data_IF_818775470004
#
_entry.id   IF_818775470004
#
_cell.length_a   1.000
_cell.length_b   1.000
_cell.length_c   1.000
_cell.angle_alpha   90.00
_cell.angle_beta   90.00
_cell.angle_gamma   90.00
#
_symmetry.space_group_name_H-M   'P 1'
#
loop_
_entity.id
_entity.type
_entity.pdbx_description
1 polymer ?
#
# COMPACT_ATOMS: atom_id res chain seq x y z
N UNK A 1 8.98 37.54 -10.57
CA UNK A 1 8.12 37.44 -9.32
C UNK A 1 8.53 35.67 -9.08
N UNK A 2 10.09 36.00 -8.45
CA UNK A 2 10.64 34.31 -8.02
C UNK A 2 9.81 33.85 -7.24
N UNK A 3 9.17 32.72 -7.33
CA UNK A 3 8.56 31.98 -6.97
C UNK A 3 9.36 30.93 -5.73
N UNK A 4 8.86 31.74 -4.48
CA UNK A 4 10.17 31.06 -3.49
C UNK A 4 9.60 29.48 -3.26
N UNK A 5 10.17 28.65 -3.94
CA UNK A 5 9.94 27.41 -3.59
C UNK A 5 10.67 27.12 -1.84
N UNK A 6 9.53 26.96 -0.96
CA UNK A 6 9.67 26.29 0.26
C UNK A 6 10.08 25.12 0.57
N UNK A 7 11.11 25.17 1.58
CA UNK A 7 11.69 23.80 2.10
C UNK A 7 10.68 22.80 2.15
N UNK A 8 11.15 21.17 1.99
CA UNK A 8 10.70 20.89 2.58
C UNK A 8 10.51 20.37 3.95
N UNK A 9 9.30 20.27 4.43
CA UNK A 9 8.79 19.85 5.89
C UNK A 9 9.30 18.71 6.20
N UNK A 10 9.67 18.38 7.58
CA UNK A 10 9.89 17.21 8.36
C UNK A 10 8.53 16.28 8.39
N UNK A 11 8.11 15.38 8.13
CA UNK A 11 6.64 14.81 8.65
C UNK A 11 7.17 14.50 10.63
N UNK A 12 6.01 14.71 11.41
CA UNK A 12 6.12 14.44 12.77
C UNK A 12 4.90 14.32 13.61
N UNK A 13 4.75 14.63 15.02
CA UNK A 13 3.38 14.38 15.71
C UNK A 13 2.46 15.72 15.13
N UNK A 14 2.98 16.70 15.00
CA UNK A 14 2.32 17.59 14.56
C UNK A 14 1.46 18.19 13.62
N UNK A 15 2.48 17.58 12.44
CA UNK A 15 1.78 17.66 11.22
C UNK A 15 0.82 16.10 11.13
N UNK A 16 0.66 14.84 11.95
CA UNK A 16 -0.04 14.25 11.65
C UNK A 16 -1.55 14.70 12.68
N UNK A 17 -1.27 15.39 13.23
CA UNK A 17 -2.57 15.81 14.08
C UNK A 17 -3.09 17.09 13.31
N UNK A 18 -2.20 17.76 12.64
CA UNK A 18 -2.99 19.21 11.98
C UNK A 18 -4.07 18.74 11.05
N UNK A 19 -4.15 17.42 10.45
CA UNK A 19 -5.51 17.42 9.32
C UNK A 19 -5.84 16.21 9.65
N UNK A 20 -7.09 15.30 9.33
CA UNK A 20 -7.56 13.90 9.24
C UNK A 20 -6.65 13.29 7.93
N UNK A 21 -6.13 13.97 6.68
CA UNK A 21 -5.43 13.74 5.72
C UNK A 21 -4.43 13.08 6.18
N UNK A 22 -3.15 13.71 7.06
CA UNK A 22 -2.25 13.58 7.48
C UNK A 22 -2.56 11.99 8.77
N UNK A 23 -3.47 11.70 9.23
CA UNK A 23 -3.38 10.86 10.02
C UNK A 23 -3.83 9.80 9.19
N UNK A 24 -4.24 10.03 8.23
CA UNK A 24 -4.84 8.83 7.14
C UNK A 24 -3.66 7.98 6.49
N UNK A 25 -2.88 9.17 5.75
CA UNK A 25 -1.63 9.03 5.34
C UNK A 25 -0.49 8.68 5.65
N UNK A 26 -0.51 9.24 7.23
CA UNK A 26 0.99 8.29 7.57
C UNK A 26 0.54 7.07 8.52
N UNK A 27 -0.69 6.52 7.79
CA UNK A 27 -1.06 5.40 8.82
C UNK A 27 -1.43 5.36 10.20
N UNK A 28 -1.86 6.35 10.96
CA UNK A 28 -2.07 6.77 12.13
C UNK A 28 -1.03 6.82 12.98
N UNK A 29 0.53 6.84 12.16
CA UNK A 29 1.56 7.35 12.81
C UNK A 29 2.78 6.28 12.64
N UNK A 30 2.45 5.14 11.99
CA UNK A 30 3.16 4.27 11.69
C UNK A 30 4.14 5.10 10.49
N UNK A 31 3.95 5.63 9.83
CA UNK A 31 4.53 6.13 9.06
C UNK A 31 5.49 7.40 9.61
N UNK A 32 5.45 7.83 11.01
CA UNK A 32 6.61 8.12 11.68
C UNK A 32 7.45 7.88 11.97
N UNK A 33 7.77 6.02 11.76
CA UNK A 33 8.58 5.42 12.12
C UNK A 33 9.90 6.09 11.65
N UNK A 34 11.09 6.02 12.53
CA UNK A 34 12.74 6.76 12.46
C UNK A 34 13.45 5.90 11.23
N UNK A 35 12.77 3.90 11.51
CA UNK A 35 13.42 3.23 10.20
C UNK A 35 12.70 2.58 9.86
N UNK A 36 12.97 2.19 8.70
CA UNK A 36 11.78 1.45 7.72
C UNK A 36 10.47 1.73 7.32
N UNK A 37 9.88 3.13 7.40
CA UNK A 37 8.23 3.73 7.65
C UNK A 37 7.63 2.76 6.95
N UNK A 38 7.98 2.40 5.53
CA UNK A 38 6.98 1.56 4.96
C UNK A 38 6.99 0.00 6.23
N UNK A 39 8.12 -0.72 6.08
CA UNK A 39 7.91 -1.90 6.57
C UNK A 39 6.77 -1.36 8.12
N UNK A 40 6.63 -0.23 8.79
CA UNK A 40 6.14 -0.09 9.78
C UNK A 40 4.73 -0.44 9.31
N UNK A 41 4.33 0.21 8.53
CA UNK A 41 3.13 0.61 7.94
C UNK A 41 2.51 -0.80 7.52
N UNK A 42 3.32 -1.36 6.71
CA UNK A 42 2.64 -2.47 5.80
C UNK A 42 2.66 -3.89 7.64
N UNK A 43 3.04 -3.52 8.75
CA UNK A 43 2.70 -4.38 9.50
C UNK A 43 1.84 -4.04 10.20
N UNK A 44 1.60 -2.49 10.31
CA UNK A 44 0.54 -2.14 11.20
C UNK A 44 -1.02 -2.18 9.82
N UNK A 45 -0.80 -2.12 8.91
CA UNK A 45 -1.90 -2.69 7.92
C UNK A 45 -2.55 -3.94 8.43
N UNK A 46 -1.19 -4.97 8.22
CA UNK A 46 -1.73 -6.47 8.32
C UNK A 46 -2.33 -6.61 9.65
N UNK A 47 -1.59 -5.71 10.60
CA UNK A 47 -2.53 -6.06 12.09
C UNK A 47 -3.88 -5.35 12.00
N UNK A 48 -4.12 -4.35 11.54
CA UNK A 48 -5.48 -3.63 11.45
C UNK A 48 -6.45 -4.58 10.93
N UNK A 49 -6.00 -4.93 9.53
CA UNK A 49 -6.96 -6.67 8.84
C UNK A 49 -7.03 -7.22 9.48
N UNK A 50 -6.30 -8.17 10.03
CA UNK A 50 -6.90 -9.26 11.37
C UNK A 50 -7.72 -9.13 11.94
N UNK A 51 -7.34 -7.64 12.60
CA UNK A 51 -8.34 -6.90 13.61
C UNK A 51 -9.85 -6.31 12.38
N UNK A 52 -9.86 -6.33 11.89
CA UNK A 52 -11.30 -5.78 11.20
C UNK A 52 -12.03 -7.15 10.63
N UNK A 53 -10.82 -8.22 10.02
CA UNK A 53 -11.06 -9.66 9.76
C UNK A 53 -11.90 -10.50 11.00
N UNK A 54 -11.54 -10.63 12.39
CA UNK A 54 -12.36 -10.98 13.39
C UNK A 54 -13.54 -10.51 13.54
N UNK A 55 -13.90 -8.99 13.15
CA UNK A 55 -15.32 -8.44 13.15
C UNK A 55 -15.94 -8.36 12.40
N UNK A 56 -15.46 -8.87 10.90
CA UNK A 56 -16.18 -8.89 9.93
C UNK A 56 -16.91 -10.28 9.59
N UNK A 57 -16.22 -11.38 10.30
CA UNK A 57 -16.24 -12.47 10.01
C UNK A 57 -16.20 -13.26 8.83
N UNK A 58 -16.92 -14.16 8.48
CA UNK A 58 -16.82 -15.05 6.72
C UNK A 58 -17.95 -15.01 5.91
N UNK A 59 -17.84 -14.87 4.42
CA UNK A 59 -18.68 -14.78 3.77
C UNK A 59 -19.40 -13.30 2.52
N UNK A 60 -20.37 -13.88 2.10
CA UNK A 60 -20.70 -12.58 0.72
C UNK A 60 -21.03 -10.92 1.58
N UNK A 61 -21.53 -10.96 2.60
CA UNK A 61 -21.57 -9.68 3.29
C UNK A 61 -19.98 -8.75 3.89
N UNK A 62 -19.36 -10.05 4.49
CA UNK A 62 -17.87 -9.51 4.48
C UNK A 62 -16.96 -8.69 3.43
N UNK A 63 -17.40 -9.76 2.56
CA UNK A 63 -16.66 -9.63 1.23
C UNK A 63 -16.95 -8.10 0.28
N UNK A 64 -18.74 -8.05 0.12
CA UNK A 64 -19.08 -6.75 -0.07
C UNK A 64 -18.40 -5.49 1.24
N UNK A 65 -18.61 -5.64 2.44
CA UNK A 65 -18.04 -4.73 3.04
C UNK A 65 -16.46 -4.58 2.80
N UNK A 66 -15.39 -5.64 3.04
CA UNK A 66 -14.21 -5.32 1.96
C UNK A 66 -13.95 -4.55 0.93
N UNK A 67 -14.95 -4.99 -0.46
CA UNK A 67 -14.79 -4.11 -1.66
C UNK A 67 -15.34 -2.85 -1.06
N UNK A 68 -15.75 -2.35 -0.36
CA UNK A 68 -16.57 -0.98 0.16
C UNK A 68 -15.32 -0.46 0.48
N UNK A 69 -14.44 -0.94 1.38
CA UNK A 69 -13.56 -0.55 2.20
C UNK A 69 -12.21 -0.03 1.56
N UNK A 70 -12.28 -1.19 0.70
CA UNK A 70 -11.03 -0.94 -0.44
C UNK A 70 -11.46 0.23 -1.74
N UNK A 71 -12.95 0.02 -1.96
CA UNK A 71 -12.85 1.19 -2.66
C UNK A 71 -13.08 2.57 -2.68
N UNK A 72 -13.57 2.67 -1.11
CA UNK A 72 -13.63 4.02 -0.09
C UNK A 72 -12.30 4.12 -0.10
N UNK A 73 -11.36 3.64 0.44
CA UNK A 73 -9.78 3.25 0.60
C UNK A 73 -9.17 4.23 -0.57
N UNK A 74 -9.31 3.56 -1.61
CA UNK A 74 -8.68 4.07 -2.45
C UNK A 74 -8.86 5.26 -2.56
N UNK A 75 -9.93 6.15 -2.89
CA UNK A 75 -10.59 7.53 -3.19
C UNK A 75 -10.00 8.62 -1.96
N UNK A 76 -10.11 8.05 -0.33
CA UNK A 76 -9.82 8.55 0.13
C UNK A 76 -8.21 8.59 0.37
N UNK A 77 -7.16 7.55 0.30
CA UNK A 77 -6.41 7.50 0.36
C UNK A 77 -5.50 8.04 -1.00
N UNK A 78 -6.20 8.31 -1.99
CA UNK A 78 -5.50 9.06 -3.04
C UNK A 78 -5.50 10.67 -2.65
N UNK A 79 -6.60 11.36 -2.00
CA UNK A 79 -6.80 12.51 -1.61
C UNK A 79 -6.13 12.45 -0.13
N UNK A 80 -5.57 12.01 0.59
CA UNK A 80 -4.98 11.71 1.88
C UNK A 80 -3.35 11.77 1.20
N UNK A 81 -3.23 10.96 0.56
CA UNK A 81 -1.62 11.21 0.10
C UNK A 81 -1.64 12.57 -0.71
N UNK A 82 -2.37 12.92 -1.48
CA UNK A 82 -2.03 13.91 -1.84
C UNK A 82 -1.93 15.47 -1.67
N UNK A 83 -2.67 15.27 -0.35
CA UNK A 83 -2.75 16.50 0.38
C UNK A 83 -1.49 16.27 1.67
N UNK A 84 -0.68 15.47 2.06
CA UNK A 84 0.03 15.17 2.77
C UNK A 84 1.27 15.23 1.94
N UNK A 85 1.53 14.71 1.07
CA UNK A 85 2.82 15.26 -0.28
C UNK A 85 3.00 16.60 -0.35
N UNK A 86 1.58 17.15 -0.35
CA UNK A 86 1.40 19.05 -0.52
C UNK A 86 1.85 19.44 0.84
N UNK A 87 1.45 18.76 1.70
CA UNK A 87 1.61 19.69 3.02
C UNK A 87 3.37 19.21 3.52
N UNK A 88 4.04 18.11 3.34
CA UNK A 88 5.16 17.87 3.21
C UNK A 88 6.80 18.57 2.28
N UNK A 89 5.54 19.02 0.97
CA UNK A 89 6.83 19.59 0.00
C UNK A 89 7.43 18.27 -0.85
N UNK A 90 6.93 17.59 -0.87
CA UNK A 90 7.91 16.11 -1.52
C UNK A 90 6.69 15.35 -2.08
N UNK A 91 7.19 15.10 -3.25
CA UNK A 91 6.27 14.78 -4.30
C UNK A 91 5.96 13.03 -3.98
N UNK A 92 6.90 12.14 -3.09
CA UNK A 92 6.45 11.19 -2.80
C UNK A 92 7.37 11.00 -1.63
N UNK A 93 6.87 11.34 -0.04
CA UNK A 93 7.39 11.56 1.03
C UNK A 93 7.39 9.69 1.74
N UNK A 94 7.92 9.05 1.87
CA UNK A 94 8.17 7.77 2.43
C UNK A 94 7.81 7.74 3.94
N UNK A 95 7.31 8.81 4.42
CA UNK A 95 6.24 8.84 5.55
C UNK A 95 4.90 8.35 5.35
N UNK A 96 4.40 8.80 3.99
CA UNK A 96 2.99 7.92 3.56
C UNK A 96 3.18 6.67 3.68
N UNK A 97 2.06 5.83 4.42
CA UNK A 97 2.08 4.49 3.85
C UNK A 97 0.86 4.07 3.71
N UNK A 98 -0.22 4.60 3.42
CA UNK A 98 -1.24 4.52 3.09
C UNK A 98 -1.66 3.31 2.15
N UNK A 99 -0.65 3.82 1.20
CA UNK A 99 -0.41 3.09 0.27
C UNK A 99 -0.13 1.83 0.35
N UNK A 100 0.86 1.84 1.22
CA UNK A 100 1.00 0.42 1.86
C UNK A 100 0.08 -0.69 2.34
N UNK A 101 -0.26 -0.14 3.08
CA UNK A 101 -1.56 -0.38 4.07
C UNK A 101 -2.85 -0.57 3.05
N UNK A 102 -2.92 0.08 2.32
CA UNK A 102 -4.51 -0.20 1.56
C UNK A 102 -3.74 -1.23 0.65
N UNK A 103 -2.65 -1.46 -0.07
CA UNK A 103 -1.88 -2.36 -0.79
C UNK A 103 -2.22 -4.18 -0.26
N UNK A 104 -1.79 -3.89 1.16
CA UNK A 104 -1.44 -5.38 1.92
C UNK A 104 -3.05 -5.79 2.35
N UNK A 105 -4.09 -4.64 2.36
CA UNK A 105 -5.77 -4.76 2.40
C UNK A 105 -6.15 -5.95 1.19
N UNK A 106 -5.67 -5.32 0.05
CA UNK A 106 -6.23 -5.56 -1.47
C UNK A 106 -6.04 -7.06 -1.08
N UNK A 107 -3.79 -7.44 -1.03
CA UNK A 107 -3.47 -8.82 -1.07
C UNK A 107 -3.93 -10.14 -0.17
N UNK A 108 -4.48 -9.31 1.46
CA UNK A 108 -4.64 -10.65 2.10
C UNK A 108 -5.83 -10.64 1.58
N UNK A 109 -7.29 -9.55 1.29
CA UNK A 109 -8.74 -10.15 0.81
C UNK A 109 -8.54 -10.99 0.01
N UNK A 110 -7.73 -10.88 -1.14
CA UNK A 110 -7.81 -11.75 -2.18
C UNK A 110 -7.30 -12.93 -1.99
N UNK A 111 -6.18 -12.69 -0.96
CA UNK A 111 -5.59 -14.47 -0.93
C UNK A 111 -6.50 -15.29 0.25
N UNK A 112 -7.25 -14.60 0.69
CA UNK A 112 -8.93 -15.31 0.91
C UNK A 112 -8.23 -15.55 2.61
N UNK A 113 -8.96 -16.70 2.85
CA UNK A 113 -8.36 -17.34 4.56
C UNK A 113 -7.17 -18.10 4.62
N UNK A 114 -6.26 -17.73 4.50
CA UNK A 114 -4.93 -17.80 4.57
C UNK A 114 -4.72 -18.57 6.22
N UNK A 115 -3.96 -19.23 6.69
CA UNK A 115 -3.35 -19.54 7.96
C UNK A 115 -1.77 -18.06 8.09
N UNK A 116 -1.30 -18.07 8.84
CA UNK A 116 -0.85 -16.67 9.50
C UNK A 116 0.82 -16.87 9.02
N UNK A 117 1.38 -18.22 8.40
CA UNK A 117 1.83 -18.28 7.45
C UNK A 117 1.52 -18.09 6.00
N UNK A 118 0.49 -18.20 5.28
CA UNK A 118 0.00 -17.62 3.87
C UNK A 118 0.14 -15.94 4.27
N UNK A 119 -0.63 -15.49 5.49
CA UNK A 119 -0.34 -13.96 5.26
C UNK A 119 0.84 -13.69 5.45
N UNK A 120 1.70 -14.26 6.22
CA UNK A 120 3.05 -13.94 6.41
C UNK A 120 4.15 -13.94 5.01
N UNK A 121 3.47 -15.25 4.54
CA UNK A 121 3.96 -14.86 3.04
C UNK A 121 3.83 -13.96 1.74
N UNK A 122 2.26 -13.70 2.15
CA UNK A 122 1.96 -12.91 1.31
C UNK A 122 2.50 -11.16 1.64
N UNK A 123 2.71 -10.92 3.03
CA UNK A 123 3.39 -9.78 2.81
C UNK A 123 4.73 -9.59 2.36
N UNK A 124 5.48 -11.04 2.98
CA UNK A 124 6.44 -10.42 2.44
C UNK A 124 6.66 -10.67 1.29
N UNK A 125 6.04 -11.44 0.39
CA UNK A 125 6.07 -11.23 -1.07
C UNK A 125 5.88 -9.65 -2.12
N UNK A 126 4.71 -8.95 -0.77
CA UNK A 126 4.39 -7.68 -1.37
C UNK A 126 5.40 -6.62 -0.77
N UNK A 127 6.36 -7.07 -0.19
CA UNK A 127 7.17 -6.39 0.37
C UNK A 127 8.82 -6.31 -0.46
N UNK A 128 8.58 -7.24 -1.08
CA UNK A 128 10.03 -7.67 -1.92
C UNK A 128 9.55 -6.82 -3.40
N UNK A 129 8.01 -6.69 -3.47
CA UNK A 129 7.88 -6.13 -4.85
C UNK A 129 7.19 -4.39 -4.61
N UNK A 130 7.62 -4.07 -3.47
CA UNK A 130 7.65 -2.87 -3.40
C UNK A 130 8.59 -2.21 -2.96
N UNK A 131 9.78 -2.70 -2.23
CA UNK A 131 10.95 -2.38 -1.84
C UNK A 131 11.91 -1.87 -2.98
N UNK A 132 11.65 -3.32 -4.05
CA UNK A 132 12.95 -3.81 -5.20
C UNK A 132 12.45 -2.83 -6.40
N UNK A 133 10.87 -2.68 -6.65
CA UNK A 133 9.93 -1.96 -7.78
C UNK A 133 10.81 -2.97 -9.08
N UNK A 134 10.53 -4.34 -9.14
CA UNK A 134 10.93 -5.03 -10.51
C UNK A 134 10.02 -4.86 -11.45
N UNK A 135 10.62 -4.34 -12.64
CA UNK A 135 9.83 -4.35 -14.16
C UNK A 135 8.58 -3.35 -13.68
N UNK A 136 7.39 -4.21 -13.80
CA UNK A 136 6.23 -3.39 -13.99
C UNK A 136 5.94 -2.11 -12.28
N UNK A 137 6.68 -2.65 -11.93
CA UNK A 137 6.51 -1.75 -10.60
C UNK A 137 7.48 -0.28 -10.59
N UNK A 138 8.82 -0.44 -11.32
CA UNK A 138 9.35 0.31 -11.52
C UNK A 138 8.78 1.71 -13.04
N UNK A 139 8.47 0.78 -13.85
CA UNK A 139 7.46 1.53 -14.54
C UNK A 139 6.00 2.16 -14.28
N UNK A 140 5.48 2.05 -13.15
CA UNK A 140 4.21 2.15 -12.36
C UNK A 140 4.83 3.65 -11.58
N UNK A 141 6.14 3.36 -10.82
CA UNK A 141 7.04 4.35 -10.24
C UNK A 141 7.11 5.70 -11.03
N UNK A 142 7.72 5.13 -12.05
CA UNK A 142 8.10 6.37 -13.10
C UNK A 142 6.86 7.30 -13.68
N UNK A 143 5.50 6.22 -14.17
CA UNK A 143 4.99 7.03 -14.70
C UNK A 143 4.16 8.42 -14.18
N UNK A 144 4.14 8.81 -13.33
CA UNK A 144 3.80 10.14 -12.52
C UNK A 144 4.98 10.75 -11.71
N UNK A 145 6.10 10.41 -12.24
CA UNK A 145 7.01 11.12 -11.54
C UNK A 145 6.96 12.30 -11.85
N UNK A 146 7.01 13.39 -10.93
CA UNK A 146 6.89 15.23 -11.22
C UNK A 146 8.41 15.91 -11.87
N UNK A 147 8.52 16.34 -12.36
CA UNK A 147 9.99 16.80 -12.62
C UNK A 147 10.19 18.42 -11.30
N UNK A 148 11.32 18.62 -10.69
CA UNK A 148 11.65 18.78 -10.17
C UNK A 148 11.18 20.72 -9.91
N UNK A 149 10.51 20.95 -8.68
CA UNK A 149 10.13 22.08 -8.96
C UNK A 149 8.81 22.50 -9.38
N UNK A 150 7.81 21.55 -9.84
CA UNK A 150 6.79 21.36 -10.16
C UNK A 150 5.56 21.49 -8.96
N UNK A 151 4.64 21.88 -9.07
CA UNK A 151 3.64 21.60 -7.76
C UNK A 151 3.23 20.52 -7.91
N UNK A 152 2.96 19.92 -6.66
CA UNK A 152 2.43 18.48 -6.39
C UNK A 152 1.04 18.40 -6.59
N UNK A 153 0.44 18.01 -7.57
CA UNK A 153 -1.01 17.65 -8.20
C UNK A 153 -1.47 16.61 -7.31
N UNK A 154 -2.97 16.01 -7.87
CA UNK A 154 -3.66 14.95 -7.97
C UNK A 154 -2.55 14.03 -8.21
N UNK A 155 -2.44 14.10 -9.68
CA UNK A 155 -1.58 12.89 -10.15
C UNK A 155 -0.13 12.27 -9.74
N UNK A 156 0.45 13.41 -9.10
CA UNK A 156 1.40 12.61 -7.65
C UNK A 156 0.82 11.95 -6.70
N UNK A 157 -0.70 11.88 -6.03
CA UNK A 157 -0.71 11.49 -5.22
C UNK A 157 -1.46 10.36 -5.52
N UNK A 158 -2.00 10.10 -6.48
CA UNK A 158 -2.64 9.04 -7.72
C UNK A 158 -0.89 7.89 -8.03
N UNK A 159 0.18 8.73 -8.53
CA UNK A 159 1.43 8.02 -8.23
C UNK A 159 1.36 6.88 -7.28
N UNK A 160 1.33 7.56 -6.08
CA UNK A 160 1.98 7.23 -4.80
C UNK A 160 1.24 5.69 -4.32
N UNK A 161 -0.43 5.59 -4.59
CA UNK A 161 -1.02 4.66 -4.81
C UNK A 161 -0.99 3.98 -5.94
N UNK A 162 -0.54 4.14 -7.01
CA UNK A 162 -0.47 3.13 -7.68
C UNK A 162 0.60 2.37 -7.99
N UNK A 163 1.75 2.61 -7.81
CA UNK A 163 2.97 1.85 -7.74
C UNK A 163 2.86 0.89 -7.12
N UNK A 164 2.18 0.84 -5.25
CA UNK A 164 1.83 -0.35 -4.48
C UNK A 164 0.75 -1.37 -5.22
N UNK A 165 -0.63 -0.49 -6.01
CA UNK A 165 -1.25 -1.53 -6.47
C UNK A 165 -0.90 -1.91 -7.74
N UNK A 166 0.39 -1.67 -8.37
CA UNK A 166 1.39 -2.70 -9.33
C UNK A 166 2.37 -3.65 -8.33
N UNK A 167 2.54 -3.23 -7.33
CA UNK A 167 3.43 -3.98 -6.32
C UNK A 167 2.24 -5.52 -5.79
N UNK A 168 1.22 -4.97 -5.62
CA UNK A 168 -0.04 -5.74 -5.00
C UNK A 168 -0.20 -6.77 -6.19
N UNK A 169 -0.50 -6.23 -7.48
CA UNK A 169 -1.15 -7.27 -8.44
C UNK A 169 0.15 -7.86 -8.90
N UNK A 170 1.70 -7.57 -9.35
CA UNK A 170 2.96 -8.82 -9.18
C UNK A 170 2.53 -9.89 -7.70
N UNK A 171 2.55 -9.38 -6.79
CA UNK A 171 2.35 -10.08 -5.12
C UNK A 171 1.58 -11.18 -5.63
N UNK A 172 0.02 -10.79 -5.82
CA UNK A 172 -1.05 -12.22 -6.52
C UNK A 172 -1.05 -12.42 -7.30
N UNK A 173 -0.10 -12.24 -8.30
CA UNK A 173 0.64 -13.20 -9.60
C UNK A 173 1.65 -14.06 -9.29
N UNK A 174 2.37 -13.39 -8.37
CA UNK A 174 2.92 -14.78 -8.01
C UNK A 174 2.39 -15.83 -7.23
N UNK A 175 2.09 -15.22 -5.79
CA UNK A 175 1.20 -16.34 -5.18
C UNK A 175 0.57 -17.34 -5.95
N UNK A 176 -0.35 -16.78 -6.56
CA UNK A 176 -1.54 -17.55 -7.65
C UNK A 176 -0.38 -18.77 -8.63
N UNK A 177 0.57 -17.99 -9.14
CA UNK A 177 1.43 -19.15 -9.59
C UNK A 177 1.99 -20.13 -9.16
N UNK A 178 2.31 -20.05 -8.14
CA UNK A 178 2.86 -21.02 -6.91
C UNK A 178 1.88 -21.93 -6.31
N UNK A 179 0.98 -21.38 -6.11
CA UNK A 179 -0.44 -22.32 -5.83
C UNK A 179 -0.50 -23.29 -7.10
N UNK A 180 -0.59 -22.74 -8.61
CA UNK A 180 -0.61 -23.67 -9.64
C UNK A 180 0.29 -24.72 -9.85
N UNK A 181 1.44 -24.09 -9.59
CA UNK A 181 2.29 -25.25 -9.55
C UNK A 181 2.64 -25.96 -8.75
N UNK A 182 2.19 -26.00 -7.82
CA UNK A 182 2.05 -26.79 -6.77
C UNK A 182 1.34 -27.69 -6.37
N UNK A 183 0.06 -27.57 -7.48
CA UNK A 183 -1.31 -28.39 -7.45
C UNK A 183 -1.04 -29.35 -8.85
N UNK A 184 -0.33 -28.73 -9.74
CA UNK A 184 0.19 -29.17 -11.52
C UNK A 184 1.86 -30.46 -10.71
N UNK A 185 2.06 -30.00 -10.32
CA UNK A 185 3.00 -31.02 -9.78
C UNK A 185 2.37 -32.27 -9.06
N UNK A 186 1.70 -32.30 -7.96
CA UNK A 186 0.76 -33.09 -7.77
C UNK A 186 0.17 -34.07 -8.46
N UNK A 187 -0.28 -33.58 -9.71
CA UNK A 187 -0.94 -34.43 -10.54
C UNK A 187 0.28 -35.18 -11.47
N UNK A 188 1.50 -34.82 -11.60
CA UNK A 188 2.28 -35.22 -12.44
C UNK A 188 2.85 -36.42 -11.58
N UNK A 189 2.65 -36.80 -10.03
CA UNK A 189 3.49 -37.76 -9.36
C UNK A 189 2.53 -38.89 -9.11
N UNK A 190 1.10 -38.82 -9.75
CA UNK A 190 0.16 -39.78 -9.72
C UNK A 190 -0.11 -40.30 -10.94
N UNK A 191 0.82 -40.61 -11.84
CA UNK A 191 0.47 -40.69 -13.39
C UNK A 191 2.34 -41.32 -13.84
N UNK A 192 2.28 -41.33 -12.89
CA UNK A 192 3.88 -41.49 -13.37
C UNK A 192 4.37 -43.10 -12.82
#
# INVERSE_FOLDING_TARGET
METLVSAPRRPGVRLLLSHPAHWIALGAGSGLSPIAPGTVGTLWGWLVFVAIEQVLGQGRQADLTWAAILAIGWLVGWWACTRTARSLQVADPGAIVWDEIWAIWLVLWVVGAADWRGQALAVAAFRFFDAAKPGPVAWADQLFKLPKGQPIGWAQGLGIMFDDLVAAGCTLLLLALAVVVRQGGVSAGLLS
#
